data_IF_114818780245
#
_entry.id   IF_114818780245
#
_cell.length_a   1.000
_cell.length_b   1.000
_cell.length_c   1.000
_cell.angle_alpha   90.00
_cell.angle_beta   90.00
_cell.angle_gamma   90.00
#
_symmetry.space_group_name_H-M   'P 1'
#
loop_
_entity.id
_entity.type
_entity.pdbx_description
1 polymer ?
#
# COMPACT_ATOMS: atom_id res chain seq x y z
N UNK A 1 -2.68 25.00 2.48
CA UNK A 1 -2.98 24.14 2.19
C UNK A 1 -2.05 22.96 1.89
N UNK A 2 -2.28 23.00 0.77
CA UNK A 2 -1.66 22.08 -0.50
C UNK A 2 0.04 22.08 -0.79
N UNK A 3 0.85 23.34 -0.19
CA UNK A 3 1.86 23.48 -0.18
C UNK A 3 3.01 23.09 0.86
N UNK A 4 2.15 22.70 2.34
CA UNK A 4 2.12 21.82 2.96
C UNK A 4 2.51 20.54 3.66
N UNK A 5 1.00 19.65 2.85
CA UNK A 5 1.29 18.26 2.54
C UNK A 5 2.57 17.32 1.96
N UNK A 6 2.78 17.96 0.70
CA UNK A 6 3.61 18.09 -0.44
C UNK A 6 4.86 18.29 0.69
N UNK A 7 5.09 19.10 1.16
CA UNK A 7 6.72 19.44 1.77
C UNK A 7 7.01 18.69 3.35
N UNK A 8 5.80 17.99 3.90
CA UNK A 8 6.23 17.04 4.91
C UNK A 8 6.57 15.19 4.08
N UNK A 9 5.65 15.19 3.01
CA UNK A 9 6.15 13.72 2.32
C UNK A 9 7.43 14.06 1.35
N UNK A 10 7.96 15.33 1.55
CA UNK A 10 9.57 15.15 0.68
C UNK A 10 10.65 14.99 2.08
N UNK A 11 10.01 14.99 2.46
CA UNK A 11 11.12 14.55 4.07
C UNK A 11 11.42 13.22 4.08
N UNK A 12 10.50 12.62 4.34
CA UNK A 12 10.43 10.88 4.25
C UNK A 12 11.18 10.19 3.31
N UNK A 13 11.63 10.80 2.36
CA UNK A 13 12.50 10.17 1.43
C UNK A 13 13.75 9.59 2.02
N UNK A 14 14.24 8.52 2.41
CA UNK A 14 15.05 8.23 3.06
C UNK A 14 16.08 8.10 1.78
N UNK A 15 17.19 8.75 1.66
CA UNK A 15 18.68 8.91 0.77
C UNK A 15 19.18 7.83 1.38
N UNK A 16 19.13 6.98 0.44
CA UNK A 16 20.18 5.24 0.40
C UNK A 16 21.08 5.86 -0.35
N UNK A 17 22.49 6.31 0.80
CA UNK A 17 23.90 6.16 -0.12
C UNK A 17 24.41 7.37 -0.63
N UNK A 18 25.17 7.62 0.57
CA UNK A 18 26.34 9.13 0.14
C UNK A 18 26.35 10.49 -0.59
N UNK A 19 25.93 11.38 0.01
CA UNK A 19 26.50 12.94 0.14
C UNK A 19 26.19 13.25 1.45
N UNK A 20 26.97 13.71 1.81
CA UNK A 20 26.84 14.52 3.22
C UNK A 20 26.45 15.68 2.84
N UNK A 21 25.24 15.85 2.75
CA UNK A 21 24.25 16.93 2.88
C UNK A 21 23.81 17.77 4.15
N UNK A 22 24.22 18.76 4.22
CA UNK A 22 23.71 19.74 5.90
C UNK A 22 22.94 19.55 6.29
N UNK A 23 22.55 18.37 7.20
CA UNK A 23 21.42 18.31 8.08
C UNK A 23 20.84 19.52 8.57
N UNK A 24 19.84 20.57 7.95
CA UNK A 24 19.56 21.05 8.29
C UNK A 24 18.34 20.82 8.75
N UNK A 25 18.15 20.19 10.48
CA UNK A 25 16.76 20.01 10.92
C UNK A 25 16.16 20.46 10.21
N UNK A 26 14.52 20.15 9.85
CA UNK A 26 13.55 21.14 9.30
C UNK A 26 12.98 20.86 10.81
N UNK A 27 12.44 22.60 11.63
CA UNK A 27 11.65 22.47 12.72
C UNK A 27 10.12 23.02 12.23
N UNK A 28 9.47 22.12 12.44
CA UNK A 28 8.28 21.96 11.85
C UNK A 28 7.30 22.94 13.27
N UNK A 29 6.27 23.68 12.61
CA UNK A 29 5.95 24.47 14.09
C UNK A 29 4.80 23.98 14.45
N UNK A 30 4.35 24.46 16.12
CA UNK A 30 3.12 24.01 16.81
C UNK A 30 1.99 24.90 16.26
N UNK A 31 1.72 25.65 15.04
CA UNK A 31 0.90 26.74 14.39
C UNK A 31 -0.03 25.65 13.99
N UNK A 32 -1.47 25.76 14.38
CA UNK A 32 -2.50 25.31 13.30
C UNK A 32 -2.35 25.12 12.20
N UNK A 33 -2.75 24.43 11.10
CA UNK A 33 -3.25 23.70 10.09
C UNK A 33 -4.43 24.15 10.03
N UNK A 34 -4.43 25.26 9.25
CA UNK A 34 -6.23 25.47 9.03
C UNK A 34 -7.09 24.08 8.29
N UNK A 35 -8.03 24.35 8.63
CA UNK A 35 -9.20 22.93 8.27
C UNK A 35 -8.94 21.38 8.65
N UNK A 36 -7.85 21.67 9.30
CA UNK A 36 -7.67 20.31 9.70
C UNK A 36 -7.60 19.98 11.79
N UNK A 37 -7.25 21.12 12.13
CA UNK A 37 -7.59 21.15 13.56
C UNK A 37 -5.66 20.59 14.50
N UNK A 38 -4.94 20.19 12.98
CA UNK A 38 -3.71 19.47 13.91
C UNK A 38 -2.54 20.70 13.99
N UNK A 39 -1.89 20.23 14.40
CA UNK A 39 -0.27 21.50 14.20
C UNK A 39 0.63 20.82 12.93
N UNK A 40 1.39 21.55 12.48
CA UNK A 40 2.23 21.00 11.41
C UNK A 40 3.12 19.57 12.26
N UNK A 41 3.32 19.79 13.30
CA UNK A 41 4.25 18.88 14.19
C UNK A 41 3.48 17.39 14.10
N UNK A 42 1.98 17.74 14.63
CA UNK A 42 0.91 17.03 15.00
C UNK A 42 0.86 16.02 13.23
N UNK A 43 0.70 16.59 12.51
CA UNK A 43 0.55 16.49 10.52
C UNK A 43 2.18 15.47 10.39
N UNK A 44 3.12 16.04 10.73
CA UNK A 44 4.06 15.59 10.35
C UNK A 44 3.76 13.96 11.07
N UNK A 45 3.94 13.73 12.49
CA UNK A 45 4.20 12.67 12.99
C UNK A 45 2.87 11.74 12.46
N UNK A 46 1.94 12.19 12.61
CA UNK A 46 1.03 11.22 11.54
C UNK A 46 1.72 10.81 10.36
N UNK A 47 1.91 11.49 9.54
CA UNK A 47 2.32 10.97 8.19
C UNK A 47 3.66 9.97 8.58
N UNK A 48 3.96 10.60 9.49
CA UNK A 48 5.66 9.60 9.37
C UNK A 48 5.14 8.42 10.63
N UNK A 49 4.34 8.14 10.99
CA UNK A 49 4.30 7.18 11.53
C UNK A 49 3.16 6.08 10.56
N UNK A 50 2.37 6.76 9.57
CA UNK A 50 1.81 6.06 8.86
C UNK A 50 3.13 5.43 7.62
N UNK A 51 3.84 6.07 7.46
CA UNK A 51 4.97 5.68 6.24
C UNK A 51 6.22 4.86 7.36
N UNK A 52 6.80 5.12 8.20
CA UNK A 52 7.93 4.36 8.93
C UNK A 52 6.80 3.26 9.41
N UNK A 53 5.81 3.27 10.07
CA UNK A 53 4.92 2.01 11.06
C UNK A 53 4.44 1.07 10.08
N UNK A 54 4.66 1.49 8.47
CA UNK A 54 4.37 0.36 7.40
C UNK A 54 5.08 0.12 7.10
N UNK A 55 6.76 0.29 6.97
CA UNK A 55 7.91 0.06 6.83
C UNK A 55 8.19 -1.40 7.51
N UNK A 56 8.07 -0.92 8.95
CA UNK A 56 8.02 -1.70 10.35
C UNK A 56 7.48 -2.84 9.93
N UNK A 57 6.56 -2.64 9.45
CA UNK A 57 5.31 -3.79 9.50
C UNK A 57 5.81 -4.34 8.35
N UNK A 58 5.94 -4.24 7.03
CA UNK A 58 7.02 -4.79 6.05
C UNK A 58 8.00 -5.49 6.38
N UNK A 59 8.89 -4.94 6.78
CA UNK A 59 9.77 -5.48 7.36
C UNK A 59 9.78 -6.76 8.41
N UNK A 60 8.92 -6.57 9.68
CA UNK A 60 8.86 -8.01 10.29
C UNK A 60 8.16 -8.86 9.81
N UNK A 61 7.11 -8.53 8.84
CA UNK A 61 6.04 -9.48 8.23
C UNK A 61 7.04 -10.59 6.92
N UNK A 62 7.69 -9.87 6.07
CA UNK A 62 8.29 -10.19 4.84
C UNK A 62 9.04 -11.15 5.60
N UNK A 63 9.97 -12.15 6.68
CA UNK A 63 10.06 -13.85 6.64
C UNK A 63 8.82 -14.52 6.36
N UNK A 64 8.15 -14.20 7.34
CA UNK A 64 6.97 -15.18 7.34
C UNK A 64 5.68 -14.90 6.07
N UNK A 65 6.13 -14.02 5.17
CA UNK A 65 5.30 -13.89 4.17
C UNK A 65 4.64 -15.34 3.58
N UNK A 66 3.45 -15.19 2.93
CA UNK A 66 2.07 -16.76 2.78
C UNK A 66 3.00 -17.31 3.57
N UNK A 67 3.37 -18.07 4.45
CA UNK A 67 3.47 -19.10 5.47
C UNK A 67 2.05 -18.98 6.39
N UNK A 68 1.80 -20.35 6.70
CA UNK A 68 0.49 -20.72 7.36
C UNK A 68 1.26 -20.72 9.22
N UNK A 69 0.12 -19.74 9.86
CA UNK A 69 0.05 -19.44 11.25
C UNK A 69 0.40 -20.77 12.06
N UNK A 70 0.42 -21.66 11.64
CA UNK A 70 1.05 -22.81 12.44
C UNK A 70 2.44 -23.30 11.99
N UNK A 71 3.60 -22.85 11.15
CA UNK A 71 3.72 -22.90 10.54
C UNK A 71 4.74 -22.10 11.90
N UNK A 72 4.64 -20.47 11.27
CA UNK A 72 5.11 -19.66 11.88
C UNK A 72 5.22 -19.38 13.62
N UNK A 73 4.23 -20.71 14.10
CA UNK A 73 4.07 -20.45 15.58
C UNK A 73 5.39 -21.54 15.70
N UNK A 74 5.40 -22.50 15.25
CA UNK A 74 6.29 -23.93 15.39
C UNK A 74 7.86 -22.94 14.95
N UNK A 75 8.15 -22.40 13.99
CA UNK A 75 9.30 -21.80 14.03
C UNK A 75 9.83 -20.35 14.72
N UNK A 76 8.90 -19.65 15.34
CA UNK A 76 8.68 -18.07 15.82
C UNK A 76 8.60 -18.54 16.98
N UNK A 77 7.09 -19.29 17.19
CA UNK A 77 6.78 -18.86 18.80
C UNK A 77 5.38 -17.66 18.35
N UNK A 78 6.23 -16.27 18.76
CA UNK A 78 5.57 -14.34 18.57
C UNK A 78 7.03 -14.32 17.81
N UNK A 79 6.36 -13.60 16.65
CA UNK A 79 7.61 -12.94 16.02
C UNK A 79 7.57 -11.42 16.98
N UNK A 80 8.93 -11.49 17.17
CA UNK A 80 9.32 -10.17 18.24
C UNK A 80 10.56 -9.97 17.60
N UNK A 81 11.42 -9.76 16.69
CA UNK A 81 12.12 -8.93 15.90
C UNK A 81 12.02 -9.02 14.57
N UNK A 82 13.28 -8.44 13.83
CA UNK A 82 13.46 -8.52 12.52
C UNK A 82 14.01 -9.69 12.16
N UNK A 83 13.90 -10.42 11.17
CA UNK A 83 14.82 -11.87 10.67
C UNK A 83 14.59 -11.49 9.24
N UNK A 84 15.57 -12.21 8.54
CA UNK A 84 16.16 -12.30 7.05
C UNK A 84 14.73 -12.84 6.08
N UNK A 85 14.71 -12.31 5.36
CA UNK A 85 13.51 -13.00 4.53
C UNK A 85 14.82 -14.40 3.46
N UNK A 86 14.35 -15.61 3.44
CA UNK A 86 15.11 -16.50 2.50
C UNK A 86 14.06 -17.25 2.03
N UNK A 87 13.78 -17.61 0.84
CA UNK A 87 13.24 -18.30 -0.13
C UNK A 87 13.57 -19.12 -0.83
N UNK A 88 13.25 -20.00 -1.33
CA UNK A 88 13.79 -21.08 -1.91
C UNK A 88 13.07 -20.64 -3.07
N UNK A 89 13.92 -21.18 -4.35
CA UNK A 89 13.86 -20.68 -5.74
C UNK A 89 12.74 -21.26 -6.07
N UNK A 90 11.51 -20.54 -6.48
CA UNK A 90 10.60 -21.19 -7.17
C UNK A 90 10.23 -21.43 -7.74
N UNK A 91 9.83 -22.68 -8.89
CA UNK A 91 9.41 -22.29 -10.48
C UNK A 91 8.39 -21.16 -11.03
N UNK A 92 7.80 -20.32 -10.25
CA UNK A 92 6.45 -19.36 -10.49
C UNK A 92 7.74 -17.73 -10.69
N UNK A 93 8.89 -17.82 -10.16
CA UNK A 93 9.96 -16.65 -11.05
C UNK A 93 10.10 -15.58 -9.71
N UNK A 94 9.09 -14.41 -9.92
CA UNK A 94 9.78 -13.28 -9.44
C UNK A 94 9.62 -13.15 -7.86
N UNK A 95 9.18 -13.91 -6.98
CA UNK A 95 9.16 -13.96 -5.42
C UNK A 95 10.54 -14.88 -4.73
N UNK A 96 11.38 -14.59 -5.52
CA UNK A 96 12.56 -14.83 -4.92
C UNK A 96 13.62 -13.84 -4.68
N UNK A 97 13.49 -13.16 -3.63
CA UNK A 97 14.27 -12.28 -3.58
C UNK A 97 14.37 -12.18 -2.08
N UNK A 98 15.98 -12.72 -1.41
CA UNK A 98 16.58 -13.18 -0.06
C UNK A 98 16.61 -11.73 0.22
N UNK A 99 16.06 -11.12 1.39
CA UNK A 99 16.32 -10.12 1.69
C UNK A 99 17.34 -9.95 3.62
N UNK A 100 18.17 -9.27 3.65
CA UNK A 100 18.61 -9.09 4.86
C UNK A 100 17.89 -8.60 6.34
N UNK A 101 17.91 -9.21 7.58
CA UNK A 101 17.13 -8.56 8.41
C UNK A 101 16.89 -7.26 8.32
N UNK A 102 15.11 -6.56 8.46
CA UNK A 102 14.80 -5.10 8.23
C UNK A 102 14.64 -4.90 6.90
N UNK A 103 15.06 -5.82 5.53
CA UNK A 103 14.99 -5.69 4.34
C UNK A 103 13.10 -5.63 4.22
N UNK A 104 12.45 -4.59 3.37
CA UNK A 104 11.20 -4.46 3.26
C UNK A 104 10.78 -4.99 1.57
N UNK A 105 9.93 -5.44 1.31
CA UNK A 105 9.00 -5.62 0.39
C UNK A 105 8.57 -4.76 -0.88
N UNK A 106 7.89 -4.95 -2.07
CA UNK A 106 7.10 -4.00 -2.43
C UNK A 106 6.11 -3.25 -1.94
N UNK A 107 5.55 -3.88 -1.10
CA UNK A 107 4.67 -2.73 0.28
C UNK A 107 5.65 -1.13 0.38
N UNK A 108 6.52 -1.03 0.98
CA UNK A 108 7.24 0.14 1.21
C UNK A 108 7.91 0.63 -0.48
N UNK A 109 8.16 -0.34 -1.47
CA UNK A 109 8.32 0.64 -2.68
C UNK A 109 7.38 1.09 -3.14
N UNK A 110 6.09 0.43 -3.16
CA UNK A 110 4.74 1.08 -3.67
C UNK A 110 4.37 2.65 -2.99
N UNK A 111 4.77 2.35 -1.51
CA UNK A 111 4.51 4.02 -0.46
C UNK A 111 5.72 4.96 -1.26
N UNK A 112 6.88 4.57 -1.75
CA UNK A 112 7.70 5.35 -1.79
C UNK A 112 7.47 6.18 -3.52
N UNK A 113 7.33 5.09 -4.23
CA UNK A 113 7.14 5.27 -5.50
C UNK A 113 5.58 6.18 -5.86
N UNK A 114 4.66 6.12 -4.77
CA UNK A 114 3.41 6.69 -4.25
C UNK A 114 3.80 8.06 -4.12
N UNK A 115 4.59 8.29 -3.09
CA UNK A 115 5.15 9.62 -1.96
C UNK A 115 5.93 10.30 -3.46
N UNK A 116 6.58 10.00 -4.29
CA UNK A 116 7.12 10.23 -5.52
C UNK A 116 6.43 11.11 -6.03
N UNK A 117 5.32 10.49 -6.73
CA UNK A 117 3.89 10.36 -7.52
C UNK A 117 3.03 12.13 -6.96
N UNK A 118 2.87 12.10 -5.36
CA UNK A 118 2.00 12.87 -4.80
C UNK A 118 2.64 14.36 -4.38
N UNK A 119 4.06 14.06 -4.29
CA UNK A 119 5.02 15.42 -4.49
C UNK A 119 4.83 15.88 -5.47
N UNK A 120 4.58 15.76 -6.73
CA UNK A 120 4.54 16.29 -7.87
C UNK A 120 2.81 17.09 -8.33
N UNK A 121 2.07 16.62 -7.37
CA UNK A 121 0.61 17.17 -7.53
C UNK A 121 0.47 18.86 -7.06
N UNK A 122 -0.37 19.93 -7.67
CA UNK A 122 -0.63 20.43 -7.26
C UNK A 122 -2.11 21.02 -6.53
N UNK A 123 -2.56 20.32 -7.11
CA UNK A 123 -4.18 19.64 -7.07
C UNK A 123 -4.91 18.58 -5.76
N UNK A 124 -5.92 18.56 -5.06
CA UNK A 124 -6.35 17.62 -4.36
C UNK A 124 -7.42 16.48 -5.42
N UNK A 125 -7.30 16.97 -6.55
CA UNK A 125 -7.65 16.24 -7.67
C UNK A 125 -6.38 15.33 -8.50
N UNK A 126 -6.48 13.85 -8.23
CA UNK A 126 -5.21 13.32 -9.02
C UNK A 126 -5.78 12.49 -9.82
N UNK A 127 -4.66 12.44 -10.86
CA UNK A 127 -5.02 12.09 -11.90
C UNK A 127 -4.36 10.58 -12.36
N UNK A 128 -5.51 9.70 -12.90
CA UNK A 128 -4.94 8.21 -13.17
C UNK A 128 -3.84 7.69 -13.82
N UNK A 129 -4.17 8.98 -15.36
CA UNK A 129 -3.35 8.41 -16.27
C UNK A 129 -1.86 9.00 -15.98
N UNK A 130 -1.87 10.31 -15.20
CA UNK A 130 -0.28 10.38 -14.63
C UNK A 130 0.50 9.83 -13.50
N UNK A 131 -0.30 8.85 -12.65
CA UNK A 131 0.48 8.02 -11.76
C UNK A 131 0.58 7.12 -12.75
N UNK A 132 -0.41 6.68 -13.73
CA UNK A 132 0.39 5.11 -14.70
C UNK A 132 1.85 5.51 -15.44
N UNK A 133 1.06 7.06 -15.28
CA UNK A 133 2.74 7.36 -16.66
C UNK A 133 4.00 7.33 -15.31
N UNK A 134 3.76 7.87 -14.57
CA UNK A 134 4.73 7.67 -13.24
C UNK A 134 5.62 6.07 -12.97
N UNK A 135 5.00 5.58 -13.34
CA UNK A 135 4.95 3.69 -12.93
C UNK A 135 5.83 3.26 -14.10
N UNK A 136 5.70 3.90 -15.45
CA UNK A 136 5.91 3.33 -16.59
C UNK A 136 7.06 4.27 -16.96
N UNK A 137 7.63 5.51 -15.90
CA UNK A 137 8.38 5.75 -16.59
C UNK A 137 9.80 5.78 -15.45
N UNK A 138 8.95 5.19 -14.15
CA UNK A 138 10.28 4.30 -13.58
C UNK A 138 10.90 3.00 -13.80
N UNK A 139 9.80 2.08 -14.74
CA UNK A 139 10.13 0.95 -14.89
C UNK A 139 11.55 1.15 -16.08
N UNK A 140 10.52 1.72 -17.35
CA UNK A 140 11.67 2.35 -18.23
C UNK A 140 13.04 2.85 -17.85
N UNK A 141 13.21 3.49 -16.39
CA UNK A 141 14.50 3.99 -15.87
C UNK A 141 15.05 2.98 -15.57
N UNK A 142 14.40 1.83 -15.19
CA UNK A 142 15.08 0.66 -14.32
C UNK A 142 15.75 -0.46 -15.88
N UNK A 143 14.47 -0.72 -16.65
CA UNK A 143 15.17 -1.30 -17.95
C UNK A 143 16.11 -0.49 -18.42
N UNK A 144 16.69 0.55 -18.64
CA UNK A 144 17.69 1.26 -19.05
C UNK A 144 18.90 0.94 -17.99
N UNK A 145 18.61 0.96 -16.94
CA UNK A 145 19.76 1.01 -16.05
C UNK A 145 19.81 -0.80 -16.19
N UNK A 146 19.42 -1.67 -16.14
CA UNK A 146 19.81 -2.98 -16.47
C UNK A 146 20.38 -2.89 -17.87
N UNK A 147 19.94 -2.78 -19.05
CA UNK A 147 20.56 -2.95 -20.33
C UNK A 147 21.77 -1.98 -20.40
N UNK A 148 22.20 -0.73 -19.58
CA UNK A 148 23.40 -0.02 -19.39
C UNK A 148 24.87 -0.83 -18.32
N UNK A 149 23.98 -1.74 -17.88
CA UNK A 149 24.98 -2.43 -17.32
C UNK A 149 26.35 -3.47 -17.87
N UNK A 150 27.54 -3.03 -17.55
CA UNK A 150 28.94 -3.43 -17.79
C UNK A 150 29.71 -4.05 -17.49
N UNK A 151 28.93 -4.48 -15.94
CA UNK A 151 29.96 -5.53 -15.21
C UNK A 151 30.08 -7.17 -15.53
N UNK A 152 31.10 -7.73 -15.24
CA UNK A 152 30.80 -9.13 -15.51
C UNK A 152 30.55 -9.94 -14.29
N UNK A 153 30.37 -9.26 -13.06
CA UNK A 153 29.87 -9.80 -11.56
C UNK A 153 28.34 -10.04 -11.72
N UNK A 154 27.49 -10.83 -11.04
CA UNK A 154 26.21 -11.26 -11.26
C UNK A 154 26.00 -10.25 -10.37
N UNK A 155 26.13 -10.03 -9.24
CA UNK A 155 25.32 -8.94 -8.59
C UNK A 155 24.76 -7.62 -8.61
N UNK A 156 25.38 -7.12 -9.45
CA UNK A 156 24.61 -5.52 -10.53
C UNK A 156 23.38 -6.19 -11.14
N UNK A 157 23.40 -7.22 -11.99
CA UNK A 157 22.29 -8.08 -12.64
C UNK A 157 21.08 -8.25 -11.93
N UNK A 158 21.72 -9.32 -10.72
CA UNK A 158 20.43 -9.90 -9.93
C UNK A 158 20.17 -8.60 -8.94
N UNK A 159 20.49 -7.44 -8.81
CA UNK A 159 19.83 -6.10 -7.88
C UNK A 159 19.49 -5.54 -8.75
N UNK A 160 19.76 -5.22 -10.48
CA UNK A 160 18.88 -4.01 -11.25
C UNK A 160 17.59 -5.57 -11.85
N UNK A 161 17.58 -6.54 -11.74
CA UNK A 161 16.76 -7.39 -11.93
C UNK A 161 15.44 -7.85 -11.06
N UNK A 162 15.72 -7.13 -10.51
CA UNK A 162 15.04 -7.18 -8.80
C UNK A 162 14.06 -5.27 -8.99
N UNK A 163 14.79 -4.34 -9.62
CA UNK A 163 14.41 -3.37 -9.27
C UNK A 163 13.37 -3.45 -10.72
N UNK A 164 13.47 -4.31 -11.30
CA UNK A 164 13.00 -4.47 -12.61
C UNK A 164 11.79 -4.63 -12.94
N UNK A 165 11.89 -6.22 -11.96
CA UNK A 165 11.00 -7.11 -11.75
C UNK A 165 9.76 -6.78 -11.36
N UNK A 166 9.63 -6.57 -10.12
CA UNK A 166 8.68 -5.62 -9.62
C UNK A 166 7.82 -4.81 -10.05
N UNK A 167 7.92 -3.87 -10.87
CA UNK A 167 7.40 -3.05 -12.05
C UNK A 167 6.67 -3.54 -12.82
N UNK A 168 7.18 -4.66 -13.87
CA UNK A 168 7.04 -5.33 -15.31
C UNK A 168 5.76 -5.56 -15.30
N UNK A 169 4.66 -6.14 -14.50
CA UNK A 169 3.54 -6.29 -14.46
C UNK A 169 2.85 -5.41 -14.65
N UNK A 170 3.05 -4.10 -13.95
CA UNK A 170 2.53 -2.67 -13.61
C UNK A 170 2.00 -2.31 -14.79
N UNK A 171 3.94 -1.67 -15.30
CA UNK A 171 4.27 -1.28 -16.62
C UNK A 171 3.10 -1.81 -18.06
N UNK A 172 2.61 -3.35 -17.74
CA UNK A 172 2.12 -3.87 -18.84
C UNK A 172 0.47 -3.42 -18.84
N UNK A 173 0.00 -3.49 -17.66
CA UNK A 173 -1.16 -2.33 -17.90
C UNK A 173 -1.21 -1.33 -17.85
N UNK A 174 -0.15 -0.59 -17.29
CA UNK A 174 -0.08 0.83 -17.31
C UNK A 174 -0.33 1.47 -18.90
N UNK A 175 0.83 1.19 -19.74
CA UNK A 175 0.64 1.36 -21.05
C UNK A 175 -0.41 1.34 -22.07
N UNK A 176 -1.14 -0.12 -22.03
CA UNK A 176 -2.40 -0.12 -22.81
C UNK A 176 -3.37 1.45 -22.23
N UNK A 177 -3.55 1.01 -21.05
CA UNK A 177 -4.61 2.42 -19.79
C UNK A 177 -4.38 3.68 -20.71
N UNK A 178 -3.00 4.50 -20.46
CA UNK A 178 -2.22 5.23 -20.82
C UNK A 178 -2.68 5.79 -22.38
N UNK A 179 -2.74 4.92 -22.63
CA UNK A 179 -3.03 4.97 -24.35
C UNK A 179 -4.38 5.17 -24.98
N UNK A 180 -5.11 5.10 -24.22
CA UNK A 180 -6.83 4.58 -24.13
C UNK A 180 -7.00 3.90 -24.98
N UNK A 181 -5.83 2.21 -25.00
CA UNK A 181 -6.36 1.39 -26.15
C UNK A 181 -7.45 0.04 -24.92
N UNK A 182 -8.17 0.24 -24.32
CA UNK A 182 -9.22 -0.67 -23.85
C UNK A 182 -9.10 -2.11 -24.18
N UNK A 183 -8.86 -2.67 -25.24
CA UNK A 183 -8.70 -3.99 -25.48
C UNK A 183 -7.46 -4.44 -25.17
N UNK A 184 -6.36 -3.42 -24.84
CA UNK A 184 -5.07 -4.08 -24.42
C UNK A 184 -4.96 -3.51 -23.06
N UNK A 185 -5.73 -2.74 -22.31
CA UNK A 185 -5.82 -2.60 -20.93
C UNK A 185 -6.58 -3.65 -20.86
N UNK A 186 -7.66 -4.45 -20.86
CA UNK A 186 -8.72 -5.18 -20.61
C UNK A 186 -8.31 -6.90 -20.48
N UNK A 187 -7.10 -6.76 -21.83
CA UNK A 187 -6.28 -8.27 -21.73
C UNK A 187 -5.12 -7.92 -20.83
N UNK A 188 -4.91 -6.77 -20.65
CA UNK A 188 -3.08 -7.09 -19.63
C UNK A 188 -3.79 -7.23 -18.53
N UNK A 189 -4.71 -6.75 -18.31
CA UNK A 189 -5.02 -6.69 -16.49
C UNK A 189 -5.85 -7.90 -16.51
N UNK A 190 -6.61 -8.36 -17.30
CA UNK A 190 -6.17 -10.29 -16.95
C UNK A 190 -5.75 -11.05 -16.87
N UNK A 191 -4.66 -10.71 -16.91
CA UNK A 191 -3.19 -11.48 -16.91
C UNK A 191 -2.69 -11.19 -15.83
N UNK A 192 -2.86 -9.47 -14.85
CA UNK A 192 -2.29 -9.32 -14.17
C UNK A 192 -2.25 -10.63 -13.06
N UNK A 193 -0.49 -10.48 -12.49
CA UNK A 193 -0.13 -11.44 -11.39
C UNK A 193 -1.05 -12.88 -11.88
N UNK A 194 -0.90 -13.33 -13.31
CA UNK A 194 -1.86 -14.83 -13.32
C UNK A 194 -3.21 -14.67 -13.14
N UNK A 195 -3.66 -13.73 -13.80
CA UNK A 195 -5.25 -13.49 -13.82
C UNK A 195 -6.08 -13.41 -12.59
N UNK A 196 -4.88 -13.33 -10.96
CA UNK A 196 -5.75 -13.64 -10.35
C UNK A 196 -6.11 -12.52 -9.81
N UNK A 197 -7.70 -11.95 -9.04
CA UNK A 197 -8.02 -10.43 -8.45
C UNK A 197 -7.09 -10.24 -6.86
N UNK A 198 -6.54 -9.55 -7.55
CA UNK A 198 -5.85 -9.26 -6.09
C UNK A 198 -5.86 -7.66 -5.69
N UNK A 199 -5.65 -7.40 -4.33
CA UNK A 199 -6.26 -5.95 -3.76
C UNK A 199 -5.35 -4.65 -4.25
N UNK A 200 -4.12 -4.78 -5.17
CA UNK A 200 -3.11 -4.15 -5.33
C UNK A 200 -3.28 -2.84 -5.27
N UNK A 201 -4.52 -1.85 -5.00
CA UNK A 201 -4.16 -0.74 -4.60
C UNK A 201 -4.12 -1.08 -3.29
N UNK A 202 -4.40 -1.50 -2.26
CA UNK A 202 -4.15 -1.78 -0.45
C UNK A 202 -2.23 -1.65 -0.54
N UNK A 203 -1.55 -1.94 -1.82
CA UNK A 203 0.03 -1.38 -1.35
C UNK A 203 0.40 -0.02 -1.84
N UNK A 204 -0.65 0.85 -1.95
CA UNK A 204 -0.30 2.01 -1.60
C UNK A 204 -1.22 2.94 -1.06
N UNK A 205 -2.62 2.41 -0.52
CA UNK A 205 -4.08 3.12 -0.29
C UNK A 205 -3.60 4.06 0.93
N UNK A 206 -2.40 3.51 1.83
CA UNK A 206 -2.23 4.26 3.14
C UNK A 206 -1.69 5.84 2.95
N UNK A 207 -0.73 5.73 1.42
CA UNK A 207 0.05 6.64 1.22
C UNK A 207 -1.37 7.73 0.73
N UNK A 208 -1.75 7.22 -0.15
CA UNK A 208 -3.25 7.96 -0.50
C UNK A 208 -3.86 9.04 0.71
N UNK A 209 -4.02 7.91 1.83
CA UNK A 209 -4.78 8.11 2.75
C UNK A 209 -4.10 9.38 3.63
N UNK A 210 -2.96 9.29 3.91
CA UNK A 210 -2.01 10.30 4.55
C UNK A 210 -2.21 11.94 4.08
N UNK A 211 -2.27 11.69 2.44
CA UNK A 211 -2.12 12.99 1.57
C UNK A 211 -3.55 13.65 1.85
N UNK A 212 -4.97 12.84 2.04
CA UNK A 212 -6.18 13.59 2.55
C UNK A 212 -6.24 13.84 4.34
N UNK A 213 -5.51 13.79 4.84
CA UNK A 213 -5.85 14.26 6.47
C UNK A 213 -7.00 14.59 6.65
N UNK A 214 -7.86 13.66 7.44
CA UNK A 214 -9.06 14.16 8.14
C UNK A 214 -10.22 14.35 6.82
N UNK A 215 -10.21 14.04 5.82
CA UNK A 215 -11.54 13.37 4.82
C UNK A 215 -11.16 12.42 4.07
N UNK A 216 -12.00 11.81 4.36
CA UNK A 216 -12.12 9.79 4.27
C UNK A 216 -12.84 10.25 2.86
N UNK A 217 -13.55 11.27 2.73
CA UNK A 217 -14.46 10.72 1.46
C UNK A 217 -13.69 11.22 -0.13
N UNK A 218 -12.78 12.19 0.23
CA UNK A 218 -11.83 12.69 -0.81
C UNK A 218 -10.63 11.71 -0.91
N UNK A 219 -10.01 11.14 0.31
CA UNK A 219 -9.13 9.87 0.13
C UNK A 219 -10.33 8.46 -0.57
N UNK A 220 -11.28 7.96 -0.48
CA UNK A 220 -12.09 7.50 -0.76
C UNK A 220 -11.87 7.28 -2.56
N UNK A 221 -12.68 8.48 -2.83
CA UNK A 221 -12.82 9.23 -4.98
C UNK A 221 -11.24 9.08 -5.13
N UNK A 222 -10.25 9.95 -4.61
CA UNK A 222 -9.00 9.79 -5.16
C UNK A 222 -8.32 8.58 -5.30
N UNK A 223 -8.46 7.47 -4.29
CA UNK A 223 -7.66 6.03 -4.12
C UNK A 223 -8.08 5.15 -5.02
N UNK A 224 -10.25 5.27 -5.55
CA UNK A 224 -10.40 4.52 -6.19
C UNK A 224 -10.35 4.62 -7.73
N UNK A 225 -9.89 6.31 -8.22
CA UNK A 225 -9.35 6.36 -9.36
C UNK A 225 -8.15 5.92 -9.31
N UNK A 226 -6.94 5.54 -8.77
CA UNK A 226 -5.77 5.40 -8.79
C UNK A 226 -5.54 3.97 -8.54
N UNK A 227 -6.57 3.03 -8.43
CA UNK A 227 -6.80 1.96 -8.37
C UNK A 227 -7.09 1.24 -9.60
N UNK A 228 -6.29 1.19 -10.55
CA UNK A 228 -6.97 1.43 -12.44
C UNK A 228 -6.57 -0.53 -12.49
N UNK A 229 -5.75 -0.77 -11.82
CA UNK A 229 -5.51 -2.46 -11.45
C UNK A 229 -6.27 -3.36 -10.84
N UNK A 230 -7.19 -2.72 -10.50
CA UNK A 230 -8.19 -3.41 -9.09
C UNK A 230 -9.30 -3.77 -9.81
N UNK A 231 -10.44 -4.85 -9.87
CA UNK A 231 -11.45 -4.99 -10.17
C UNK A 231 -12.55 -4.93 -9.05
N UNK A 232 -13.86 -4.33 -9.68
CA UNK A 232 -15.03 -5.16 -8.69
C UNK A 232 -14.62 -4.56 -7.38
N UNK A 233 -14.58 -5.31 -6.14
CA UNK A 233 -15.02 -5.53 -5.10
C UNK A 233 -13.23 -5.05 -4.25
N UNK A 234 -12.01 -5.33 -4.97
CA UNK A 234 -10.88 -5.16 -4.80
C UNK A 234 -10.19 -3.91 -5.00
N UNK A 235 -11.37 -2.99 -5.92
CA UNK A 235 -11.11 -1.24 -5.99
C UNK A 235 -11.73 -0.83 -4.82
N UNK A 236 -12.94 -0.90 -4.59
CA UNK A 236 -13.31 -0.93 -3.38
C UNK A 236 -12.80 -1.06 -2.43
N UNK A 237 -12.23 -2.10 -1.79
CA UNK A 237 -11.37 -1.95 -0.53
C UNK A 237 -10.22 -1.46 -1.07
N UNK A 238 -9.55 -1.26 -2.09
CA UNK A 238 -8.33 -0.56 -1.24
C UNK A 238 -9.04 1.22 -1.17
N UNK A 239 -9.97 1.57 -2.01
CA UNK A 239 -10.40 3.05 -1.78
C UNK A 239 -10.80 2.90 -0.35
N UNK A 240 -11.36 2.08 0.23
CA UNK A 240 -11.87 2.20 1.46
C UNK A 240 -10.58 2.05 2.90
N UNK A 241 -9.41 1.54 2.14
CA UNK A 241 -7.96 1.44 3.17
C UNK A 241 -7.79 2.39 3.19
N UNK A 242 -7.89 3.43 1.93
CA UNK A 242 -7.27 4.86 2.03
C UNK A 242 -8.38 5.97 2.83
N UNK A 243 -9.67 5.56 2.69
CA UNK A 243 -10.31 6.28 3.39
C UNK A 243 -10.33 6.50 4.81
N UNK A 244 -9.94 4.94 5.29
CA UNK A 244 -9.56 4.46 6.85
C UNK A 244 -8.52 5.22 7.29
N UNK A 245 -7.30 5.28 6.40
CA UNK A 245 -6.43 5.91 6.66
C UNK A 245 -6.37 7.47 7.20
N UNK A 246 -7.11 8.33 6.05
CA UNK A 246 -7.08 9.79 6.13
C UNK A 246 -8.49 9.92 7.54
N UNK A 247 -9.37 8.82 7.87
CA UNK A 247 -10.22 8.90 8.67
C UNK A 247 -9.22 9.22 10.17
N UNK A 248 -7.95 8.12 10.44
CA UNK A 248 -7.18 8.34 11.31
C UNK A 248 -6.26 9.72 11.76
N UNK A 249 -5.76 10.27 10.54
CA UNK A 249 -4.98 11.39 10.80
C UNK A 249 -5.78 12.83 11.45
N UNK A 250 -7.05 12.46 11.64
CA UNK A 250 -7.74 13.67 12.30
C UNK A 250 -7.37 13.39 13.65
N UNK A 251 -7.17 14.98 14.10
CA UNK A 251 -6.92 14.98 15.72
C UNK A 251 -8.21 14.16 16.31
N UNK A 252 -7.01 13.38 18.21
CA UNK A 252 -8.17 12.27 18.60
C UNK A 252 -8.66 11.23 17.37
N UNK A 253 -8.62 11.04 16.78
CA UNK A 253 -9.26 10.15 15.69
C UNK A 253 -9.44 8.43 16.62
N UNK A 254 -11.03 8.39 16.93
CA UNK A 254 -11.50 7.42 17.77
C UNK A 254 -11.23 5.97 16.66
N UNK A 255 -11.44 4.87 16.95
CA UNK A 255 -12.14 4.08 16.62
C UNK A 255 -13.44 4.25 15.67
N UNK A 256 -14.27 4.43 16.14
CA UNK A 256 -15.29 4.94 15.33
C UNK A 256 -15.45 5.91 14.48
N UNK A 257 -14.43 6.74 14.25
CA UNK A 257 -14.42 7.42 12.94
C UNK A 257 -13.97 6.39 11.59
N UNK A 258 -12.65 5.54 12.20
CA UNK A 258 -12.16 4.31 11.33
C UNK A 258 -13.12 3.27 10.49
N UNK A 259 -14.08 3.16 11.48
CA UNK A 259 -15.14 2.08 11.14
C UNK A 259 -16.24 2.77 9.97
N UNK A 260 -16.61 3.95 10.65
CA UNK A 260 -17.67 5.03 9.93
C UNK A 260 -17.12 5.31 8.78
N UNK A 261 -15.83 5.42 8.09
CA UNK A 261 -15.35 5.87 7.00
C UNK A 261 -15.93 4.58 6.00
N UNK A 262 -15.83 2.65 6.27
CA UNK A 262 -16.43 2.09 5.67
C UNK A 262 -17.47 1.91 5.32
N UNK A 263 -18.80 3.33 5.57
CA UNK A 263 -19.65 3.37 4.85
C UNK A 263 -19.85 3.86 3.90
N UNK A 264 -19.01 4.74 3.68
CA UNK A 264 -18.31 5.83 2.61
C UNK A 264 -18.90 5.27 1.35
N UNK A 265 -19.46 5.85 0.39
CA UNK A 265 -19.79 5.28 -1.39
C UNK A 265 -20.22 7.04 -1.82
N UNK A 266 -19.35 7.84 -1.98
CA UNK A 266 -19.24 9.39 -2.13
C UNK A 266 -20.02 9.09 -3.72
N UNK A 267 -19.17 8.61 -4.26
CA UNK A 267 -20.01 8.21 -6.03
C UNK A 267 -21.40 7.41 -6.19
N UNK A 268 -21.58 7.04 -5.05
CA UNK A 268 -22.92 6.08 -5.25
C UNK A 268 -22.42 4.94 -6.01
N UNK A 269 -21.46 4.06 -5.65
CA UNK A 269 -21.31 3.24 -6.88
C UNK A 269 -22.20 1.73 -6.48
N UNK A 270 -22.49 1.69 -5.42
CA UNK A 270 -23.14 0.47 -4.48
C UNK A 270 -24.40 0.67 -4.04
N UNK A 271 -25.28 1.70 -4.42
CA UNK A 271 -26.84 2.39 -4.52
C UNK A 271 -28.04 1.35 -4.93
N UNK A 272 -27.40 1.23 -6.06
CA UNK A 272 -28.56 -0.10 -6.59
C UNK A 272 -28.32 -1.38 -6.37
N UNK A 273 -26.84 -1.91 -5.72
CA UNK A 273 -26.69 -3.68 -5.37
C UNK A 273 -27.85 -4.15 -4.75
N UNK A 274 -28.25 -5.65 -5.88
CA UNK A 274 -28.68 -6.39 -5.01
C UNK A 274 -28.01 -7.17 -3.45
N UNK A 275 -26.92 -7.51 -4.10
CA UNK A 275 -25.69 -7.73 -3.38
C UNK A 275 -24.72 -6.81 -2.08
N UNK A 276 -24.70 -7.27 -0.76
CA UNK A 276 -24.46 -6.08 0.25
C UNK A 276 -22.81 -6.03 -0.64
N UNK A 277 -21.71 -4.95 0.03
CA UNK A 277 -20.92 -4.45 0.03
C UNK A 277 -19.76 -5.46 0.62
N UNK A 278 -18.80 -6.32 -0.12
CA UNK A 278 -18.04 -6.83 0.64
C UNK A 278 -17.25 -6.55 1.85
N UNK A 279 -16.50 -5.27 1.92
CA UNK A 279 -16.06 -4.89 3.14
C UNK A 279 -16.97 -4.95 3.98
N UNK A 280 -18.45 -4.19 4.00
CA UNK A 280 -19.11 -4.86 5.24
C UNK A 280 -19.52 -6.22 6.06
N UNK A 281 -19.35 -6.65 4.59
CA UNK A 281 -19.52 -8.38 5.05
C UNK A 281 -18.51 -8.38 5.94
N UNK A 282 -17.12 -8.68 5.66
CA UNK A 282 -16.16 -8.87 6.43
C UNK A 282 -15.94 -7.97 7.37
N UNK A 283 -16.42 -6.36 7.47
CA UNK A 283 -16.29 -5.81 8.67
C UNK A 283 -17.47 -7.00 9.78
N UNK A 284 -18.60 -7.33 9.93
CA UNK A 284 -19.52 -7.59 10.18
C UNK A 284 -18.98 -9.44 10.95
N UNK A 285 -18.26 -10.20 9.87
CA UNK A 285 -17.75 -11.32 10.30
C UNK A 285 -16.63 -11.03 11.35
N UNK A 286 -15.81 -9.85 10.83
CA UNK A 286 -14.98 -10.00 11.96
C UNK A 286 -15.02 -9.59 13.69
N UNK A 287 -16.42 -8.35 13.47
CA UNK A 287 -16.96 -8.29 15.18
C UNK A 287 -17.79 -8.83 15.43
N UNK A 288 -18.49 -10.01 14.73
CA UNK A 288 -18.87 -11.46 15.49
C UNK A 288 -17.86 -12.18 15.66
N UNK A 289 -16.76 -12.57 15.26
CA UNK A 289 -15.66 -13.24 15.65
C UNK A 289 -14.79 -12.78 16.69
N UNK A 290 -14.70 -11.57 16.42
CA UNK A 290 -14.38 -11.11 18.08
C UNK A 290 -15.25 -10.55 19.00
N UNK A 291 -16.29 -10.99 18.91
CA UNK A 291 -17.17 -10.75 19.83
C UNK A 291 -17.20 -12.18 20.61
N UNK A 292 -17.41 -13.61 19.90
CA UNK A 292 -17.32 -14.86 19.89
C UNK A 292 -15.91 -15.22 20.64
N UNK A 293 -14.46 -14.59 20.50
CA UNK A 293 -13.72 -15.00 20.52
C UNK A 293 -13.14 -14.28 22.45
N UNK A 294 -13.77 -13.16 22.45
CA UNK A 294 -13.69 -12.43 23.76
C UNK A 294 -14.25 -13.39 24.79
N UNK A 295 -15.06 -14.19 24.72
CA UNK A 295 -15.86 -15.18 25.45
C UNK A 295 -15.32 -16.17 26.21
N UNK A 296 -14.09 -16.49 25.38
CA UNK A 296 -13.73 -17.69 25.16
C UNK A 296 -12.00 -17.82 25.73
N UNK A 297 -11.29 -16.16 25.65
CA UNK A 297 -10.10 -15.73 26.10
C UNK A 297 -9.50 -16.66 24.97
N UNK A 298 -9.86 -17.40 23.79
CA UNK A 298 -9.18 -17.86 22.70
C UNK A 298 -8.93 -17.19 21.08
N UNK A 299 -8.78 -15.73 21.05
CA UNK A 299 -9.21 -15.00 19.87
C UNK A 299 -8.30 -15.56 18.87
N UNK A 300 -7.07 -15.96 18.97
CA UNK A 300 -6.12 -16.42 18.31
C UNK A 300 -6.35 -18.09 17.47
N UNK A 301 -7.23 -18.36 17.92
CA UNK A 301 -7.39 -19.71 17.79
C UNK A 301 -8.64 -19.69 17.32
N UNK A 302 -9.40 -19.02 17.45
CA UNK A 302 -10.71 -18.86 16.47
C UNK A 302 -10.69 -18.19 15.37
N UNK A 303 -9.75 -16.99 15.23
CA UNK A 303 -9.02 -16.20 13.88
C UNK A 303 -8.74 -17.21 12.85
N UNK A 304 -8.27 -17.85 13.20
CA UNK A 304 -7.57 -19.42 12.13
C UNK A 304 -8.07 -19.80 11.45
N UNK A 305 -9.07 -20.56 11.60
CA UNK A 305 -9.96 -21.09 10.39
C UNK A 305 -10.90 -20.29 9.80
N UNK A 306 -11.38 -18.58 10.63
CA UNK A 306 -12.17 -18.04 9.25
C UNK A 306 -11.24 -16.99 8.89
N UNK A 307 -9.95 -16.80 8.97
CA UNK A 307 -8.92 -16.08 8.18
C UNK A 307 -8.49 -17.00 7.33
N UNK A 308 -8.56 -17.91 7.41
CA UNK A 308 -8.77 -19.28 5.80
C UNK A 308 -9.91 -18.17 5.02
N UNK A 309 -10.75 -18.56 5.21
CA UNK A 309 -12.22 -18.07 4.54
C UNK A 309 -11.93 -16.68 4.65
N UNK A 310 -11.77 -15.78 5.13
CA UNK A 310 -11.45 -14.37 4.69
C UNK A 310 -10.39 -14.21 3.28
N UNK A 311 -9.12 -14.84 3.78
CA UNK A 311 -8.15 -15.19 2.36
C UNK A 311 -8.96 -15.64 1.26
N UNK A 312 -9.78 -16.54 1.18
CA UNK A 312 -10.50 -16.94 0.22
C UNK A 312 -11.59 -16.18 -0.30
N UNK A 313 -11.91 -14.91 0.62
CA UNK A 313 -12.67 -14.39 0.39
C UNK A 313 -12.24 -13.19 -0.30
N UNK A 314 -11.04 -12.87 -0.40
CA UNK A 314 -10.05 -11.84 -0.53
C UNK A 314 -9.78 -12.36 -2.35
N UNK A 315 -9.20 -13.71 -2.08
CA UNK A 315 -8.55 -14.65 -3.14
C UNK A 315 -9.43 -14.66 -4.61
N UNK A 316 -11.04 -14.24 -4.46
CA UNK A 316 -11.92 -14.56 -5.11
C UNK A 316 -12.23 -13.01 -5.97
#
# INVERSE_FOLDING_TARGET
MKNLTLFVLSLVIFTSCGKKESNTTRQFSDQEVPEMGLTENQLYDKILGVLVGSAIGDAMGAPTEMWMRDDIKLEYGFVESLDSMIREVSPEGIWIANLPAGGTTDDTRWKVLTSDYLLTQKHDELNAKDFAQQILTTYESYAKEFKDIKSTDPEPFESASLKLGWLQEWAKVSQPFIDDNLVGYADSLGKFYGGEMVCAGLLYAPTLGSFFPGNPEMAYQEAYKLSFYDLGYAKDISAQSAAMTAAGMKLNATKEDLLASLRLDPANYFESRLVGRTAHNILKNALFISAEAAKLDTLGNQLHPDSKALQFAFAQ
#
